data_IF_937159695188
#
_entry.id   IF_937159695188
#
_cell.length_a   1.000
_cell.length_b   1.000
_cell.length_c   1.000
_cell.angle_alpha   90.00
_cell.angle_beta   90.00
_cell.angle_gamma   90.00
#
_symmetry.space_group_name_H-M   'P 1'
#
loop_
_entity.id
_entity.type
_entity.pdbx_description
1 polymer ?
#
# COMPACT_ATOMS: atom_id res chain seq x y z
N UNK A 1 14.82 -14.90 8.36
CA UNK A 1 15.72 -14.19 9.01
C UNK A 1 15.90 -12.90 10.26
N UNK A 2 16.33 -12.62 11.14
CA UNK A 2 16.13 -11.95 12.04
C UNK A 2 16.33 -10.29 11.13
N UNK A 3 15.40 -9.66 11.29
CA UNK A 3 15.86 -8.42 10.35
C UNK A 3 17.23 -7.63 10.75
N UNK A 4 18.48 -6.81 10.76
CA UNK A 4 19.18 -6.11 11.25
C UNK A 4 18.61 -5.03 12.02
N UNK A 5 19.25 -4.83 13.15
CA UNK A 5 19.18 -3.83 13.97
C UNK A 5 17.92 -2.45 13.44
N UNK A 6 16.84 -2.65 14.00
CA UNK A 6 16.06 -1.54 13.59
C UNK A 6 16.32 -0.22 14.36
N UNK A 7 16.28 0.74 13.67
CA UNK A 7 16.41 2.04 14.42
C UNK A 7 15.02 2.20 15.28
N UNK A 8 15.76 2.28 16.82
CA UNK A 8 14.65 2.78 18.19
C UNK A 8 14.09 3.99 17.61
N UNK A 9 12.27 3.79 17.30
CA UNK A 9 11.45 4.25 16.93
C UNK A 9 11.46 5.75 18.07
N UNK A 10 10.90 6.74 17.62
CA UNK A 10 10.70 8.18 18.47
C UNK A 10 9.07 7.70 18.97
N UNK A 11 9.00 6.88 20.06
CA UNK A 11 7.63 6.77 21.22
C UNK A 11 6.97 7.94 21.46
N UNK A 12 5.92 7.66 20.68
CA UNK A 12 4.82 9.14 21.13
C UNK A 12 4.07 8.92 22.26
N UNK A 13 3.71 9.95 23.20
CA UNK A 13 3.16 9.87 24.80
C UNK A 13 1.66 9.88 23.99
N UNK A 14 0.87 9.27 25.52
CA UNK A 14 -0.61 9.08 24.98
C UNK A 14 -1.03 10.23 24.80
N UNK A 15 -0.40 11.25 25.07
CA UNK A 15 -1.12 12.69 25.03
C UNK A 15 -1.71 12.57 23.27
N UNK A 16 -0.75 12.15 22.19
CA UNK A 16 -0.33 12.24 20.66
C UNK A 16 -2.04 10.83 20.04
N UNK A 17 -2.21 9.99 21.03
CA UNK A 17 -3.47 8.84 21.05
C UNK A 17 -4.47 9.51 19.84
N UNK A 18 -5.24 10.79 20.08
CA UNK A 18 -6.23 11.01 19.21
C UNK A 18 -5.69 11.84 18.09
N UNK A 19 -5.00 12.38 17.40
CA UNK A 19 -4.23 12.69 16.22
C UNK A 19 -3.46 11.43 15.31
N UNK A 20 -3.01 10.57 16.33
CA UNK A 20 -2.33 9.25 15.57
C UNK A 20 -3.94 8.39 15.20
N UNK A 21 -4.92 8.42 15.69
CA UNK A 21 -6.11 7.32 15.41
C UNK A 21 -6.43 8.23 14.52
N UNK A 22 -6.75 9.52 14.09
CA UNK A 22 -7.25 9.95 13.19
C UNK A 22 -6.61 9.89 11.87
N UNK A 23 -5.26 9.91 11.84
CA UNK A 23 -4.22 9.99 10.90
C UNK A 23 -4.57 8.32 10.31
N UNK A 24 -4.37 7.27 11.21
CA UNK A 24 -4.08 6.23 11.15
C UNK A 24 -5.69 5.67 9.89
N UNK A 25 -7.08 6.22 10.37
CA UNK A 25 -8.06 5.94 9.83
C UNK A 25 -8.15 6.87 8.33
N UNK A 26 -7.53 7.94 8.35
CA UNK A 26 -7.35 8.87 6.52
C UNK A 26 -6.67 7.63 5.86
N UNK A 27 -5.30 7.18 6.40
CA UNK A 27 -4.78 6.07 5.88
C UNK A 27 -5.63 5.12 5.59
N UNK A 28 -6.38 4.67 6.33
CA UNK A 28 -7.10 3.32 5.40
C UNK A 28 -7.87 3.42 4.83
N UNK A 29 -8.38 4.69 4.78
CA UNK A 29 -9.47 5.04 3.71
C UNK A 29 -8.84 5.70 2.53
N UNK A 30 -7.76 5.96 2.64
CA UNK A 30 -6.88 5.90 1.46
C UNK A 30 -5.74 4.74 0.56
N UNK A 31 -5.57 4.07 1.30
CA UNK A 31 -5.34 2.43 0.94
C UNK A 31 -6.46 2.07 0.13
N UNK A 32 -7.78 2.11 0.57
CA UNK A 32 -9.12 1.36 0.43
C UNK A 32 -9.42 2.53 -1.36
N UNK A 33 -9.22 2.89 -1.15
CA UNK A 33 -9.48 3.76 -2.43
C UNK A 33 -7.95 4.21 -3.45
N UNK A 34 -6.88 3.30 -3.25
CA UNK A 34 -6.11 3.13 -4.14
C UNK A 34 -6.18 1.78 -4.15
N UNK A 35 -6.25 0.78 -3.63
CA UNK A 35 -6.72 -0.45 -4.10
C UNK A 35 -7.13 -0.76 -4.96
N UNK A 36 -8.53 -0.24 -4.78
CA UNK A 36 -9.60 0.25 -6.23
C UNK A 36 -9.34 0.55 -7.37
N UNK A 37 -8.43 1.77 -7.07
CA UNK A 37 -8.01 2.40 -8.47
C UNK A 37 -6.63 1.30 -9.38
N UNK A 38 -6.33 0.92 -8.20
CA UNK A 38 -4.91 -0.18 -9.10
C UNK A 38 -5.62 -1.30 -9.57
N UNK A 39 -6.94 -2.07 -8.73
CA UNK A 39 -7.24 -3.11 -9.22
C UNK A 39 -7.74 -3.19 -10.92
N UNK A 40 -8.89 -1.59 -10.75
CA UNK A 40 -9.05 -1.01 -12.12
C UNK A 40 -8.51 -0.89 -12.89
N UNK A 41 -7.08 -0.73 -12.72
CA UNK A 41 -5.94 -0.65 -13.78
C UNK A 41 -5.06 -1.93 -14.35
N UNK A 42 -5.54 -2.55 -13.52
CA UNK A 42 -4.53 -4.73 -13.80
C UNK A 42 -5.80 -5.03 -15.33
N UNK A 43 -7.07 -4.28 -14.59
CA UNK A 43 -8.24 -5.36 -15.74
C UNK A 43 -8.09 -4.32 -17.03
N UNK A 44 -7.02 -3.39 -16.88
CA UNK A 44 -6.85 -2.58 -18.17
C UNK A 44 -5.16 -1.99 -18.49
N UNK A 45 -4.54 -3.02 -19.10
CA UNK A 45 -3.17 -2.92 -19.28
C UNK A 45 -2.68 -1.81 -20.00
N UNK A 46 -1.63 -1.43 -19.66
CA UNK A 46 -0.84 -0.06 -20.09
C UNK A 46 -1.63 1.35 -20.15
N UNK A 47 -2.62 1.23 -18.86
CA UNK A 47 -3.20 2.35 -19.17
C UNK A 47 -1.91 3.43 -17.91
N UNK A 48 -1.17 2.80 -17.17
CA UNK A 48 0.11 3.41 -16.26
C UNK A 48 1.13 3.56 -16.63
N UNK A 49 1.57 4.77 -16.28
CA UNK A 49 3.62 4.61 -17.45
C UNK A 49 4.05 4.53 -15.82
N UNK A 50 5.17 4.01 -16.25
CA UNK A 50 6.62 3.61 -15.23
C UNK A 50 6.80 4.13 -14.20
N UNK A 51 6.89 5.64 -14.44
CA UNK A 51 6.79 6.33 -12.98
C UNK A 51 5.63 6.36 -11.76
N UNK A 52 4.48 5.98 -12.53
CA UNK A 52 3.62 6.26 -11.10
C UNK A 52 2.97 4.93 -10.51
N UNK A 53 3.77 3.46 -11.53
CA UNK A 53 3.58 2.20 -10.83
C UNK A 53 5.12 2.35 -10.09
N UNK A 54 6.63 2.92 -10.22
CA UNK A 54 7.30 2.95 -9.29
C UNK A 54 6.80 3.75 -8.22
N UNK A 55 6.58 5.04 -8.65
CA UNK A 55 5.74 5.40 -6.89
C UNK A 55 5.13 4.91 -6.55
N UNK A 56 3.76 4.14 -6.37
CA UNK A 56 2.93 3.13 -6.14
C UNK A 56 4.25 1.95 -4.83
N UNK A 57 5.36 1.43 -5.74
CA UNK A 57 5.91 0.47 -5.39
C UNK A 57 6.80 1.29 -4.03
N UNK A 58 7.30 2.28 -4.35
CA UNK A 58 8.15 3.32 -3.31
C UNK A 58 7.13 3.17 -2.38
N UNK A 59 6.16 3.92 -2.60
CA UNK A 59 5.23 4.83 -0.80
C UNK A 59 4.74 3.80 -0.71
N UNK A 60 3.88 2.76 -0.90
CA UNK A 60 3.41 1.80 -0.33
C UNK A 60 4.85 -0.04 0.40
N UNK A 61 5.61 0.27 -0.16
CA UNK A 61 6.87 -0.75 0.30
C UNK A 61 7.37 0.13 1.69
N UNK A 62 7.74 1.31 1.83
CA UNK A 62 7.95 2.33 2.61
C UNK A 62 6.85 2.30 3.98
N UNK A 63 5.49 2.32 3.52
CA UNK A 63 4.54 2.22 4.90
C UNK A 63 4.42 0.60 4.89
N UNK A 64 4.57 -0.30 4.27
CA UNK A 64 4.23 -1.59 4.70
C UNK A 64 6.06 -2.22 5.86
N UNK A 65 7.42 -1.11 5.00
CA UNK A 65 8.34 -1.52 6.40
C UNK A 65 8.18 -0.82 7.89
N UNK A 66 7.31 0.33 7.81
CA UNK A 66 7.18 1.19 8.85
C UNK A 66 5.79 0.42 9.60
N UNK A 67 5.06 -0.08 8.92
CA UNK A 67 4.12 -0.67 9.73
C UNK A 67 3.93 -0.60 10.85
N UNK A 68 5.15 -2.06 11.04
CA UNK A 68 5.58 -2.61 12.62
C UNK A 68 6.09 -1.21 13.87
N UNK A 69 6.29 -0.09 13.57
CA UNK A 69 6.39 1.18 14.19
C UNK A 69 5.02 1.35 15.33
N UNK A 70 3.94 1.47 14.41
CA UNK A 70 2.17 2.16 14.63
C UNK A 70 1.87 0.32 15.72
N UNK A 71 2.68 -0.60 14.91
CA UNK A 71 1.89 -1.52 15.77
C UNK A 71 2.58 -1.84 17.40
N UNK A 72 3.73 -1.59 17.34
CA UNK A 72 4.46 -1.50 18.43
C UNK A 72 4.43 -0.32 19.60
N UNK A 73 3.93 1.11 18.77
CA UNK A 73 3.51 1.91 19.48
C UNK A 73 2.15 1.68 20.19
N UNK A 74 0.96 1.32 19.31
CA UNK A 74 -0.30 0.73 19.92
C UNK A 74 0.09 -0.11 21.18
N UNK A 75 0.72 -1.24 20.81
CA UNK A 75 0.98 -2.12 22.19
C UNK A 75 1.09 -1.99 23.56
N UNK A 76 2.71 -0.28 22.90
CA UNK A 76 2.99 0.21 24.56
C UNK A 76 2.11 0.61 25.13
N UNK A 77 1.19 1.57 24.46
CA UNK A 77 -0.29 2.16 25.10
C UNK A 77 -0.71 1.14 25.72
N UNK A 78 -1.44 0.05 25.09
CA UNK A 78 -2.10 -0.85 26.00
C UNK A 78 -1.84 -1.20 27.61
N UNK A 79 -0.34 -1.24 27.75
CA UNK A 79 -0.06 -1.46 28.81
C UNK A 79 0.22 0.22 29.84
N UNK A 80 -0.18 1.23 29.42
CA UNK A 80 -0.49 2.00 30.09
C UNK A 80 -1.97 2.35 30.85
N UNK A 81 -1.84 2.94 31.99
CA UNK A 81 -3.13 3.06 32.55
C UNK A 81 -4.26 3.98 31.48
N UNK A 82 -5.26 3.21 30.60
CA UNK A 82 -6.18 3.84 29.89
C UNK A 82 -7.36 4.54 30.38
N UNK A 83 -8.02 5.78 29.80
CA UNK A 83 -9.09 5.77 30.26
C UNK A 83 -10.22 4.57 29.42
N UNK A 84 -11.86 4.77 28.96
CA UNK A 84 -12.58 3.84 28.58
C UNK A 84 -12.59 4.38 26.99
N UNK A 85 -12.11 5.72 26.95
CA UNK A 85 -12.28 6.52 25.67
C UNK A 85 -10.81 6.26 24.43
N UNK A 86 -9.70 6.21 25.63
CA UNK A 86 -8.04 5.67 24.67
C UNK A 86 -8.22 4.34 24.54
N UNK A 87 -8.81 3.60 25.40
CA UNK A 87 -8.50 2.26 25.44
C UNK A 87 -9.72 1.54 24.24
N UNK A 88 -10.48 1.85 23.80
CA UNK A 88 -11.25 1.91 22.54
C UNK A 88 -10.66 2.47 21.18
N UNK A 89 -9.73 3.94 21.35
CA UNK A 89 -9.14 3.89 20.63
C UNK A 89 -8.03 2.90 20.06
N UNK A 90 -6.68 2.76 21.21
CA UNK A 90 -6.01 1.83 20.63
C UNK A 90 -6.04 -0.03 20.37
N UNK A 91 -7.99 0.06 20.60
CA UNK A 91 -8.34 -1.18 19.87
C UNK A 91 -8.91 -0.88 18.80
N UNK A 92 -9.36 0.36 18.44
CA UNK A 92 -9.72 0.55 16.84
C UNK A 92 -8.49 0.67 15.97
N UNK A 93 -7.18 1.29 16.66
CA UNK A 93 -6.12 1.22 15.68
C UNK A 93 -5.27 -0.16 15.86
N UNK A 94 -5.72 -0.79 16.66
CA UNK A 94 -4.69 -2.04 16.32
C UNK A 94 -5.67 -2.95 15.58
N UNK A 95 -6.97 -2.87 15.18
CA UNK A 95 -7.82 -3.23 14.34
C UNK A 95 -7.70 -2.70 12.50
N UNK A 96 -7.60 -1.91 12.91
CA UNK A 96 -7.06 -0.31 11.30
C UNK A 96 -5.71 -1.30 11.16
N UNK A 97 -4.80 -1.41 11.73
CA UNK A 97 -3.06 -1.94 11.21
C UNK A 97 -2.79 -3.58 10.94
N UNK A 98 -4.02 -4.54 11.65
CA UNK A 98 -4.35 -5.83 11.27
C UNK A 98 -4.58 -5.93 9.82
N UNK A 99 -5.78 -4.68 9.21
CA UNK A 99 -6.28 -4.57 8.14
C UNK A 99 -5.57 -4.23 7.22
N UNK A 100 -4.53 -3.15 7.33
CA UNK A 100 -3.87 -2.43 6.68
C UNK A 100 -2.49 -3.31 5.55
N UNK A 101 -2.18 -4.31 6.90
CA UNK A 101 -0.83 -5.08 6.51
C UNK A 101 -1.48 -6.22 5.09
N UNK A 102 -2.86 -6.91 4.83
CA UNK A 102 -2.79 -7.53 3.82
C UNK A 102 -3.20 -6.54 2.71
N UNK A 103 -3.26 -5.46 2.81
CA UNK A 103 -4.22 -4.59 1.36
C UNK A 103 -2.94 -3.67 0.91
N UNK A 104 -1.73 -3.50 2.08
CA UNK A 104 -0.56 -3.24 1.47
C UNK A 104 0.62 -4.32 0.38
N UNK A 105 0.48 -5.05 1.02
CA UNK A 105 0.85 -6.77 0.19
C UNK A 105 -0.08 -6.67 -1.07
N UNK A 106 -1.36 -6.34 -1.29
CA UNK A 106 -2.20 -6.18 -2.57
C UNK A 106 -1.77 -5.53 -3.38
N UNK A 107 -1.89 -4.46 -2.83
CA UNK A 107 -1.32 -2.41 -3.44
C UNK A 107 0.37 -3.61 -4.60
N UNK A 108 1.02 -3.86 -3.99
CA UNK A 108 2.46 -4.04 -4.31
C UNK A 108 2.26 -5.12 -5.00
N UNK A 109 1.68 -6.19 -5.09
CA UNK A 109 1.68 -7.32 -5.85
C UNK A 109 1.05 -6.62 -7.17
N UNK A 110 -0.50 -6.15 -7.23
CA UNK A 110 -0.47 -5.92 -8.12
C UNK A 110 0.14 -4.40 -8.92
N UNK A 111 1.17 -4.13 -7.99
CA UNK A 111 2.15 -2.61 -8.84
C UNK A 111 2.93 -3.49 -9.53
N UNK A 112 3.52 -4.74 -9.01
CA UNK A 112 4.82 -5.62 -9.78
C UNK A 112 4.50 -6.24 -10.42
N UNK A 113 2.89 -6.45 -11.04
CA UNK A 113 2.20 -7.89 -11.81
C UNK A 113 1.96 -6.21 -13.29
N UNK A 114 1.74 -5.30 -13.01
CA UNK A 114 2.09 -3.37 -13.65
C UNK A 114 3.25 -2.80 -13.88
N UNK A 115 4.17 -3.46 -13.47
CA UNK A 115 5.55 -3.02 -14.09
C UNK A 115 6.29 -3.26 -15.69
N UNK A 116 5.73 -4.51 -15.97
CA UNK A 116 6.04 -4.58 -17.16
C UNK A 116 4.53 -4.39 -18.48
N UNK A 117 3.86 -3.96 -17.82
CA UNK A 117 2.70 -3.71 -18.73
C UNK A 117 2.01 -2.55 -18.60
N UNK A 118 3.43 -1.38 -18.52
CA UNK A 118 2.87 0.01 -18.71
C UNK A 118 2.57 0.79 -19.91
N UNK A 119 2.52 2.17 -20.61
CA UNK A 119 2.39 2.21 -21.38
C UNK A 119 3.90 2.29 -22.81
N UNK A 120 5.03 2.46 -21.38
CA UNK A 120 6.19 2.31 -21.49
C UNK A 120 6.92 1.30 -22.76
N UNK A 121 6.42 0.37 -21.96
CA UNK A 121 6.42 -1.28 -22.07
C UNK A 121 5.88 -1.84 -23.59
N UNK A 122 4.67 -0.99 -23.81
CA UNK A 122 3.86 -1.13 -25.12
C UNK A 122 4.99 -0.46 -26.14
N UNK A 123 5.09 0.97 -25.84
CA UNK A 123 5.73 1.67 -26.71
C UNK A 123 7.22 1.18 -27.14
N UNK A 124 8.18 0.44 -26.09
CA UNK A 124 9.25 -0.01 -26.12
C UNK A 124 9.04 -1.44 -27.17
N UNK A 125 7.90 -1.73 -28.02
CA UNK A 125 7.59 -3.07 -28.73
C UNK A 125 7.43 -2.60 -30.13
N UNK A 126 8.32 -3.35 -30.91
CA UNK A 126 8.21 -3.74 -32.35
C UNK A 126 7.10 -4.06 -33.10
N UNK A 127 6.00 -3.26 -34.23
CA UNK A 127 4.83 -3.48 -34.48
C UNK A 127 5.03 -4.82 -34.79
N UNK A 128 5.73 -6.16 -34.92
CA UNK A 128 5.41 -7.20 -35.07
C UNK A 128 5.02 -7.96 -33.64
N UNK A 129 5.59 -7.36 -32.80
CA UNK A 129 5.16 -7.64 -31.36
C UNK A 129 4.09 -7.30 -30.92
N UNK A 130 3.38 -6.02 -31.04
CA UNK A 130 2.47 -5.46 -30.79
C UNK A 130 1.52 -6.42 -31.63
N UNK A 131 1.71 -6.40 -32.95
CA UNK A 131 0.81 -7.43 -33.74
C UNK A 131 0.25 -9.27 -33.76
N UNK A 132 1.97 -9.60 -32.84
CA UNK A 132 1.24 -10.49 -32.15
C UNK A 132 0.82 -10.71 -30.65
N UNK A 133 1.19 -9.59 -29.89
CA UNK A 133 0.21 -9.73 -28.59
C UNK A 133 -1.44 -9.15 -28.73
N UNK A 134 -1.69 -8.37 -30.06
CA UNK A 134 -3.10 -8.27 -30.37
C UNK A 134 -3.56 -9.62 -30.60
N UNK A 135 -2.83 -10.25 -31.51
CA UNK A 135 -3.66 -11.86 -32.10
C UNK A 135 -3.48 -12.76 -31.19
N UNK A 136 -3.03 -12.52 -29.94
CA UNK A 136 -2.78 -13.58 -29.03
C UNK A 136 -3.83 -13.13 -27.69
N UNK A 137 -4.21 -12.04 -27.98
CA UNK A 137 -4.76 -11.66 -26.99
C UNK A 137 -4.50 -10.70 -25.46
N UNK A 138 -3.47 -10.67 -25.47
CA UNK A 138 -2.41 -9.81 -24.20
C UNK A 138 -2.69 -8.18 -25.03
N UNK A 139 -2.96 -7.80 -25.98
CA UNK A 139 -3.25 -6.57 -25.80
C UNK A 139 -4.58 -6.63 -26.76
N UNK A 140 -5.12 -5.50 -26.09
CA UNK A 140 -6.49 -5.28 -26.85
C UNK A 140 -6.31 -4.17 -27.41
N UNK A 141 -6.81 -4.23 -29.25
CA UNK A 141 -6.10 -2.74 -30.31
C UNK A 141 -7.17 -1.83 -29.74
N UNK A 142 -7.30 -0.45 -29.81
CA UNK A 142 -7.55 0.79 -29.91
C UNK A 142 -9.33 0.62 -30.45
N UNK A 143 -10.14 0.95 -29.81
CA UNK A 143 -11.41 0.97 -30.19
C UNK A 143 -11.53 1.89 -31.30
#
# INVERSE_FOLDING_TARGET
MPQPDRPTPNWQPLSMLPMLSDMLSAQVEEVDTQLESLREAQARPHVLDDYTVGRVLKVYGEQQDFLWVYEAQVERWQQESLSATQRQQTKQMAAQLTQLKPKLKEILAIAADLKDKTIESVLGKSNLEVALDVLSGKLKPPI
#
